data_IF_703013543077
#
_entry.id   IF_703013543077
#
_cell.length_a   1.000
_cell.length_b   1.000
_cell.length_c   1.000
_cell.angle_alpha   90.00
_cell.angle_beta   90.00
_cell.angle_gamma   90.00
#
_symmetry.space_group_name_H-M   'P 1'
#
loop_
_entity.id
_entity.type
_entity.pdbx_description
1 polymer ?
#
# COMPACT_ATOMS: atom_id res chain seq x y z
N UNK A 1 12.63 8.38 -13.87
CA UNK A 1 11.22 9.31 -13.22
C UNK A 1 9.64 9.35 -14.38
N UNK A 2 8.53 7.81 -14.01
CA UNK A 2 7.73 8.27 -14.51
C UNK A 2 7.29 9.59 -14.74
N UNK A 3 6.37 9.81 -15.96
CA UNK A 3 6.29 10.83 -16.69
C UNK A 3 4.61 11.49 -15.54
N UNK A 4 5.28 12.51 -14.73
CA UNK A 4 3.93 12.65 -13.79
C UNK A 4 2.05 12.22 -14.36
N UNK A 5 1.99 12.65 -15.39
CA UNK A 5 0.68 12.34 -15.82
C UNK A 5 0.54 10.77 -16.03
N UNK A 6 1.28 9.55 -16.56
CA UNK A 6 0.69 8.42 -16.31
C UNK A 6 0.29 8.19 -14.77
N UNK A 7 1.50 8.57 -13.83
CA UNK A 7 1.02 8.35 -12.29
C UNK A 7 -0.23 8.72 -11.75
N UNK A 8 -0.84 9.95 -12.16
CA UNK A 8 -2.50 11.05 -12.12
C UNK A 8 -3.65 10.38 -12.73
N UNK A 9 -3.05 9.46 -14.02
CA UNK A 9 -3.75 8.69 -14.83
C UNK A 9 -5.23 8.27 -14.45
N UNK A 10 -5.20 7.54 -12.89
CA UNK A 10 -6.13 7.60 -12.52
C UNK A 10 -6.53 7.61 -11.08
N UNK A 11 -6.10 8.89 -10.80
CA UNK A 11 -6.26 9.72 -9.63
C UNK A 11 -7.53 10.03 -9.10
N UNK A 12 -8.62 10.00 -10.00
CA UNK A 12 -10.09 10.74 -9.20
C UNK A 12 -10.64 8.85 -9.47
N UNK A 13 -10.42 7.82 -9.95
CA UNK A 13 -10.69 6.40 -9.48
C UNK A 13 -10.56 6.24 -8.31
N UNK A 14 -8.95 6.48 -8.04
CA UNK A 14 -8.40 6.13 -6.67
C UNK A 14 -9.10 6.55 -5.64
N UNK A 15 -9.02 8.30 -5.90
CA UNK A 15 -9.80 8.92 -4.49
C UNK A 15 -11.24 8.47 -4.70
N UNK A 16 -11.85 8.32 -5.56
CA UNK A 16 -13.42 7.97 -5.66
C UNK A 16 -13.90 6.33 -4.89
N UNK A 17 -12.80 5.19 -5.09
CA UNK A 17 -12.77 4.22 -4.22
C UNK A 17 -12.87 4.39 -2.86
N UNK A 18 -11.22 5.42 -2.43
CA UNK A 18 -11.06 5.30 -0.97
C UNK A 18 -11.98 6.04 -0.11
N UNK A 19 -13.03 6.96 -0.76
CA UNK A 19 -14.34 7.99 -0.44
C UNK A 19 -15.10 6.37 -0.33
N UNK A 20 -15.16 5.18 -0.27
CA UNK A 20 -16.29 4.19 -0.09
C UNK A 20 -16.47 3.72 1.67
N UNK A 21 -17.51 3.38 1.67
CA UNK A 21 -17.48 3.65 3.69
C UNK A 21 -16.94 2.13 3.73
N UNK A 22 -16.46 1.47 2.96
CA UNK A 22 -16.13 -0.12 3.39
C UNK A 22 -14.40 0.05 3.83
N UNK A 23 -13.49 1.43 2.98
CA UNK A 23 -12.29 1.24 2.90
C UNK A 23 -12.17 2.80 3.73
N UNK A 24 -12.96 3.40 3.59
CA UNK A 24 -12.82 4.76 4.10
C UNK A 24 -12.67 5.11 5.63
N UNK A 25 -11.85 5.31 6.29
CA UNK A 25 -11.04 5.22 7.78
C UNK A 25 -9.72 3.90 7.88
N UNK A 26 -9.79 2.95 7.18
CA UNK A 26 -8.87 2.22 6.79
C UNK A 26 -7.01 2.93 7.94
N UNK A 27 -6.90 4.23 6.82
CA UNK A 27 -5.78 4.82 7.75
C UNK A 27 -5.93 5.48 8.72
N UNK A 28 -5.65 5.46 9.73
CA UNK A 28 -5.01 6.43 10.79
C UNK A 28 -3.93 7.42 10.64
N UNK A 29 -4.23 8.54 9.99
CA UNK A 29 -3.09 9.19 9.87
C UNK A 29 -2.35 9.59 10.80
N UNK A 30 -2.16 9.62 11.80
CA UNK A 30 -1.58 10.24 13.07
C UNK A 30 -1.49 9.45 14.25
N UNK A 31 -1.85 8.22 13.75
CA UNK A 31 -1.53 6.81 14.68
C UNK A 31 -0.83 5.55 13.95
N UNK A 32 -0.64 4.32 14.51
CA UNK A 32 0.01 3.17 14.36
C UNK A 32 -1.07 2.83 13.05
N UNK A 33 -0.75 2.21 12.14
CA UNK A 33 -1.46 1.81 11.38
C UNK A 33 -0.53 -0.07 11.03
N UNK A 34 -2.14 -0.81 11.45
CA UNK A 34 -1.13 -2.48 11.27
C UNK A 34 -1.29 -2.79 9.56
N UNK A 35 -0.31 -3.35 8.65
CA UNK A 35 -0.24 -3.58 7.20
C UNK A 35 0.27 -5.28 7.17
N UNK A 36 -1.13 -5.36 6.60
CA UNK A 36 -0.95 -6.97 6.08
C UNK A 36 -0.82 -7.21 5.09
N UNK A 37 0.45 -7.60 4.14
CA UNK A 37 0.49 -8.07 2.54
C UNK A 37 0.74 -9.47 2.46
N UNK A 38 -0.45 -9.76 1.82
CA UNK A 38 -0.22 -11.33 1.30
C UNK A 38 -0.14 -11.61 -0.51
N UNK A 39 1.32 -11.81 -0.89
CA UNK A 39 1.58 -12.33 -2.04
C UNK A 39 1.47 -13.75 -2.27
N UNK A 40 0.28 -14.35 -3.61
CA UNK A 40 0.04 -15.57 -3.52
C UNK A 40 -0.03 -15.64 -5.38
N UNK A 41 1.01 -16.55 -5.66
CA UNK A 41 1.51 -16.23 -7.01
C UNK A 41 1.50 -14.94 -7.77
N UNK A 42 0.59 -14.43 -8.77
CA UNK A 42 0.48 -13.32 -9.30
C UNK A 42 -0.13 -12.28 -8.57
N UNK A 43 -1.41 -12.80 -7.18
CA UNK A 43 -2.14 -12.30 -6.61
C UNK A 43 -1.37 -11.51 -5.33
N UNK A 44 -1.33 -10.27 -4.99
CA UNK A 44 -1.34 -9.15 -4.50
C UNK A 44 -2.49 -8.70 -4.03
N UNK A 45 -2.44 -9.10 -2.22
CA UNK A 45 -3.74 -8.16 -1.72
C UNK A 45 -2.87 -7.64 -0.21
N UNK A 46 -3.29 -6.43 -0.12
CA UNK A 46 -2.90 -5.26 0.84
C UNK A 46 -4.45 -4.74 1.81
N UNK A 47 -3.85 -5.52 2.81
CA UNK A 47 -4.93 -4.71 3.80
C UNK A 47 -4.13 -3.99 5.41
N UNK A 48 -5.18 -2.44 5.78
CA UNK A 48 -4.38 -1.61 6.26
C UNK A 48 -5.69 -1.77 7.60
N UNK A 49 -5.47 -2.24 8.68
CA UNK A 49 -5.92 -1.76 10.07
C UNK A 49 -6.88 -3.41 9.74
N UNK A 50 -7.09 -4.58 9.00
CA UNK A 50 -8.08 -5.65 8.61
C UNK A 50 -9.20 -5.08 7.93
N UNK A 51 -9.15 -3.90 6.86
CA UNK A 51 -9.41 -3.55 5.79
C UNK A 51 -9.05 -4.05 4.60
N UNK A 52 -9.27 -4.63 3.34
CA UNK A 52 -9.07 -4.82 2.34
C UNK A 52 -8.69 -3.43 1.90
N UNK A 53 -7.50 -2.65 1.15
CA UNK A 53 -7.68 -1.50 0.65
C UNK A 53 -6.85 -2.07 -0.94
N UNK A 54 -6.79 -2.74 -1.42
CA UNK A 54 -5.94 -2.89 -2.49
C UNK A 54 -5.89 -4.47 -2.77
N UNK A 55 -6.52 -4.90 -4.19
CA UNK A 55 -6.18 -6.03 -4.94
C UNK A 55 -5.92 -5.96 -6.24
N UNK A 56 -4.85 -6.36 -6.20
CA UNK A 56 -3.77 -6.20 -7.66
C UNK A 56 -3.42 -7.71 -8.28
N UNK A 57 -3.19 -7.88 -9.41
CA UNK A 57 -2.08 -9.19 -9.97
C UNK A 57 -1.13 -8.33 -11.06
N UNK A 58 0.34 -8.65 -10.29
CA UNK A 58 1.30 -8.43 -10.91
C UNK A 58 1.83 -9.33 -11.57
N UNK A 59 1.85 -9.33 -12.86
CA UNK A 59 2.43 -10.52 -14.09
C UNK A 59 3.91 -9.82 -14.52
N UNK A 60 4.70 -8.87 -13.76
CA UNK A 60 5.67 -8.46 -14.28
C UNK A 60 7.44 -9.31 -13.46
N UNK A 61 6.98 -8.69 -11.84
CA UNK A 61 7.91 -9.42 -10.58
C UNK A 61 7.39 -10.79 -10.11
N UNK A 62 8.13 -12.35 -10.33
CA UNK A 62 7.42 -12.87 -9.17
C UNK A 62 8.28 -12.95 -7.89
N UNK A 63 9.72 -12.73 -7.76
CA UNK A 63 10.37 -12.10 -6.96
C UNK A 63 11.42 -10.90 -6.81
N UNK A 64 11.59 -10.83 -5.58
CA UNK A 64 12.24 -9.66 -5.22
C UNK A 64 12.60 -8.88 -3.59
N UNK A 65 13.11 -8.08 -3.60
CA UNK A 65 13.64 -7.41 -2.06
C UNK A 65 12.57 -6.61 -1.50
N UNK A 66 12.20 -6.87 -0.15
CA UNK A 66 11.43 -5.86 0.62
C UNK A 66 11.90 -5.70 0.90
N UNK A 67 11.28 -3.60 0.45
CA UNK A 67 11.86 -1.99 0.59
C UNK A 67 10.79 -1.29 1.58
N UNK A 68 11.50 -0.70 2.56
CA UNK A 68 10.89 0.15 3.06
C UNK A 68 10.81 1.84 2.78
N UNK A 69 10.23 2.53 1.93
CA UNK A 69 10.22 3.77 1.32
C UNK A 69 9.96 4.79 2.58
N UNK A 70 11.07 5.85 2.49
CA UNK A 70 11.20 7.44 2.91
C UNK A 70 11.49 8.36 2.00
N UNK A 71 10.02 8.87 1.30
CA UNK A 71 9.97 9.57 0.42
C UNK A 71 10.89 11.22 0.39
N UNK A 72 11.61 11.31 1.86
CA UNK A 72 12.52 12.17 1.90
C UNK A 72 11.94 13.95 1.87
N UNK A 73 10.69 13.65 2.23
CA UNK A 73 10.08 14.92 2.88
C UNK A 73 10.66 15.79 4.37
N UNK A 74 10.94 17.04 3.86
CA UNK A 74 11.99 17.77 4.94
C UNK A 74 10.82 17.58 6.37
N UNK A 75 11.52 17.53 7.20
CA UNK A 75 10.46 17.26 8.50
C UNK A 75 9.69 16.32 8.83
N UNK A 76 9.59 15.19 7.83
CA UNK A 76 8.64 14.12 8.27
C UNK A 76 9.88 12.56 9.19
N UNK A 77 8.73 12.18 10.23
CA UNK A 77 9.26 11.25 10.66
C UNK A 77 8.62 9.95 10.44
N UNK A 78 8.95 9.01 9.60
CA UNK A 78 8.26 7.78 9.61
C UNK A 78 8.90 6.52 10.68
N UNK A 79 7.80 5.84 11.47
CA UNK A 79 8.21 4.94 12.51
C UNK A 79 7.24 3.31 11.73
N UNK A 80 8.64 2.47 12.16
CA UNK A 80 7.77 1.17 11.97
C UNK A 80 8.38 0.00 12.93
N UNK A 81 7.43 -0.49 13.36
CA UNK A 81 7.53 -2.03 14.35
C UNK A 81 7.19 -3.00 13.51
N UNK A 82 7.39 -4.05 14.27
CA UNK A 82 6.93 -5.55 14.05
C UNK A 82 6.87 -6.35 12.86
N UNK A 83 7.81 -5.85 11.95
CA UNK A 83 7.80 -6.19 10.93
C UNK A 83 8.51 -7.64 10.47
N UNK A 84 7.73 -8.71 10.10
CA UNK A 84 7.48 -10.06 10.17
C UNK A 84 7.36 -10.33 8.50
N UNK A 85 8.08 -11.36 8.53
CA UNK A 85 7.77 -12.50 7.11
C UNK A 85 7.65 -13.74 7.26
N UNK A 86 6.51 -14.02 6.56
CA UNK A 86 6.39 -15.79 6.69
C UNK A 86 6.22 -15.95 4.75
N UNK A 87 6.99 -17.01 4.69
CA UNK A 87 6.72 -17.68 3.30
C UNK A 87 4.98 -18.37 3.59
N UNK A 88 4.59 -18.69 2.31
CA UNK A 88 3.34 -19.15 2.01
C UNK A 88 3.92 -20.70 1.60
#
# INVERSE_FOLDING_TARGET
>A
RTKVEAALAHEAESQAYFKKPEVQGALKRNDWNHYKITCQGNSIKIEVNGVVTTEYTDDTDAKGHLGIQHHGEDGQTYKFRNLRIKEL
#
